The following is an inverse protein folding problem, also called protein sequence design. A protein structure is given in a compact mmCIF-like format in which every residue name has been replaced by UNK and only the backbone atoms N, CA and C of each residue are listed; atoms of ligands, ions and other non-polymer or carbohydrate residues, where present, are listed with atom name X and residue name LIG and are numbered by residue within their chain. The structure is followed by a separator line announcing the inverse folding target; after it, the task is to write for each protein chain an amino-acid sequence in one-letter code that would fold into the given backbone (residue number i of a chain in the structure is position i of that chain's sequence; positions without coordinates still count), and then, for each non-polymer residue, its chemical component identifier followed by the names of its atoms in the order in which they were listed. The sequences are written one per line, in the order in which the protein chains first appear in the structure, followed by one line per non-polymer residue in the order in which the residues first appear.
data_IF_069645443102
#
_entry.id   IF_069645443102
#
_cell.length_a   1.000
_cell.length_b   1.000
_cell.length_c   1.000
_cell.angle_alpha   90.00
_cell.angle_beta   90.00
_cell.angle_gamma   90.00
#
_symmetry.space_group_name_H-M   'P 1'
#
loop_
_entity.id
_entity.type
_entity.pdbx_description
1 polymer ?
#
# COMPACT_ATOMS: atom_id res chain seq x y z
N UNK A 1 -14.34 21.69 15.63
CA UNK A 1 -14.41 20.46 14.80
C UNK A 1 -13.26 20.24 13.99
N UNK A 2 -12.85 18.99 13.79
CA UNK A 2 -11.61 18.26 13.45
C UNK A 2 -11.38 18.52 12.20
N UNK A 3 -10.72 18.91 11.79
CA UNK A 3 -10.12 18.79 10.35
C UNK A 3 -8.95 17.57 9.87
N UNK A 4 -9.38 17.01 8.80
CA UNK A 4 -8.12 15.71 8.76
C UNK A 4 -8.06 16.22 7.19
N UNK A 5 -6.23 15.57 7.14
CA UNK A 5 -5.65 15.61 6.29
C UNK A 5 -5.69 13.84 5.69
N UNK A 6 -5.86 14.31 4.12
CA UNK A 6 -5.62 12.39 3.61
C UNK A 6 -4.79 12.68 2.43
N UNK A 7 -3.68 11.21 2.79
CA UNK A 7 -3.09 10.84 1.66
C UNK A 7 -3.41 9.27 1.13
N UNK A 8 -3.08 9.14 -0.33
CA UNK A 8 -3.04 7.89 -1.06
C UNK A 8 -1.94 7.55 -1.41
N UNK A 9 -1.74 6.49 -1.10
CA UNK A 9 0.19 6.00 -1.01
C UNK A 9 -0.12 4.27 -1.63
N UNK A 10 -0.03 4.20 -3.56
CA UNK A 10 -0.13 3.25 -4.22
C UNK A 10 1.32 2.18 -4.04
N UNK A 11 1.32 1.28 -4.29
CA UNK A 11 2.68 0.53 -4.90
C UNK A 11 2.14 -1.00 -5.56
N UNK A 12 2.85 -1.54 -6.41
CA UNK A 12 2.50 -2.83 -7.22
C UNK A 12 3.76 -4.09 -6.48
N UNK A 13 3.33 -5.06 -6.77
CA UNK A 13 4.11 -5.99 -6.57
C UNK A 13 3.53 -7.11 -7.47
N UNK A 14 3.86 -8.13 -7.05
CA UNK A 14 4.22 -9.45 -8.35
C UNK A 14 4.26 -10.47 -7.51
N UNK A 15 3.45 -11.64 -7.62
CA UNK A 15 3.12 -12.92 -6.56
C UNK A 15 4.12 -13.93 -7.43
N UNK A 16 4.88 -13.79 -8.73
CA UNK A 16 5.37 -15.21 -9.66
C UNK A 16 6.86 -14.05 -9.22
N UNK A 17 7.16 -13.28 -8.76
CA UNK A 17 8.77 -13.11 -8.35
C UNK A 17 9.23 -14.10 -7.53
N UNK A 18 10.49 -15.11 -8.11
CA UNK A 18 10.70 -16.03 -7.90
C UNK A 18 11.47 -16.00 -6.93
N UNK A 19 11.80 -14.83 -5.94
CA UNK A 19 12.31 -14.87 -4.58
C UNK A 19 11.46 -14.57 -3.34
N UNK A 20 11.84 -15.94 -2.43
CA UNK A 20 11.37 -16.60 -1.92
C UNK A 20 11.43 -15.54 -0.42
N UNK A 21 12.58 -15.01 -0.59
CA UNK A 21 12.86 -13.95 0.39
C UNK A 21 11.74 -12.16 0.09
N UNK A 22 11.44 -12.38 -1.12
CA UNK A 22 10.39 -10.65 -1.52
C UNK A 22 9.33 -11.39 -0.46
N UNK A 23 8.66 -12.33 -0.36
CA UNK A 23 7.67 -12.10 0.84
C UNK A 23 7.64 -11.79 2.12
N UNK A 24 9.10 -11.96 2.27
CA UNK A 24 9.32 -11.16 3.81
C UNK A 24 9.40 -9.93 3.58
N UNK A 25 10.42 -9.36 2.73
CA UNK A 25 10.81 -8.23 2.18
C UNK A 25 9.30 -7.36 1.74
N UNK A 26 8.29 -8.01 1.11
CA UNK A 26 6.99 -7.11 1.16
C UNK A 26 6.41 -6.68 2.49
N UNK A 27 6.08 -7.30 2.99
CA UNK A 27 5.48 -7.26 4.64
C UNK A 27 6.74 -6.24 5.27
N UNK A 28 8.15 -5.92 5.22
CA UNK A 28 8.76 -5.41 5.93
C UNK A 28 8.86 -3.94 5.11
N UNK A 29 8.88 -3.64 3.92
CA UNK A 29 8.85 -2.87 3.00
C UNK A 29 7.00 -2.05 3.25
N UNK A 30 6.00 -2.26 3.48
CA UNK A 30 4.78 -2.26 3.74
C UNK A 30 5.22 -1.64 5.21
N UNK A 31 5.23 -2.25 6.60
CA UNK A 31 5.44 -1.34 7.52
C UNK A 31 6.66 -0.83 7.69
N UNK A 32 7.25 -0.54 6.79
CA UNK A 32 7.80 0.90 6.47
C UNK A 32 7.45 2.23 6.22
N UNK A 33 6.86 1.36 5.16
CA UNK A 33 5.81 2.50 4.43
C UNK A 33 4.85 3.30 5.83
N UNK A 34 4.06 2.15 6.71
CA UNK A 34 3.11 2.86 7.50
C UNK A 34 4.44 3.14 8.37
N UNK A 35 4.96 2.82 8.89
CA UNK A 35 6.17 3.43 10.19
C UNK A 35 6.30 5.19 9.46
N UNK A 36 6.76 5.33 8.40
CA UNK A 36 7.11 6.32 7.84
C UNK A 36 6.40 7.65 7.90
N UNK A 37 4.59 7.17 7.64
CA UNK A 37 3.46 7.84 7.71
C UNK A 37 3.13 8.28 8.98
N UNK A 38 3.42 7.30 9.92
CA UNK A 38 3.26 7.04 11.66
C UNK A 38 3.59 8.39 12.12
N UNK A 39 5.29 9.07 12.03
CA UNK A 39 5.89 9.07 12.26
C UNK A 39 5.78 10.99 11.97
N UNK A 40 5.00 11.04 10.45
CA UNK A 40 4.20 12.21 10.78
C UNK A 40 3.31 12.44 10.83
N UNK A 41 2.70 11.45 11.74
CA UNK A 41 1.08 11.85 12.30
C UNK A 41 -0.32 11.02 11.42
N UNK A 42 0.31 10.32 10.68
CA UNK A 42 -0.82 9.85 9.69
C UNK A 42 -1.48 8.29 10.43
N UNK A 43 -2.61 8.26 10.15
CA UNK A 43 -2.98 6.64 10.66
C UNK A 43 -3.57 6.29 9.47
N UNK A 44 -3.42 4.59 9.45
CA UNK A 44 -4.13 4.07 8.25
C UNK A 44 -5.65 4.03 8.54
N UNK A 45 -6.20 4.44 7.30
CA UNK A 45 -7.79 4.51 7.77
C UNK A 45 -8.58 3.02 6.55
N UNK A 46 -7.67 2.68 5.43
CA UNK A 46 -7.88 1.47 4.70
C UNK A 46 -6.77 1.15 3.64
N UNK A 47 -7.24 -0.30 3.43
CA UNK A 47 -6.11 -1.00 2.59
C UNK A 47 -6.72 -1.61 1.83
N UNK A 48 -6.44 -1.70 0.40
CA UNK A 48 -7.55 -1.83 -0.72
C UNK A 48 -6.41 -2.79 -1.86
N UNK A 49 -6.44 -4.06 -2.16
CA UNK A 49 -5.69 -4.67 -2.92
C UNK A 49 -6.64 -5.05 -3.92
N UNK A 50 -6.10 -4.54 -4.84
CA UNK A 50 -6.60 -5.01 -6.58
C UNK A 50 -5.57 -5.40 -7.58
N UNK A 51 -6.12 -6.92 -8.43
CA UNK A 51 -5.44 -7.08 -9.11
C UNK A 51 -5.11 -6.63 -10.44
N UNK A 52 -4.33 -6.39 -10.99
CA UNK A 52 -3.56 -5.10 -12.33
C UNK A 52 -3.93 -6.35 -13.34
N UNK A 53 -4.73 -6.00 -14.50
CA UNK A 53 -5.07 -7.04 -15.52
C UNK A 53 -4.49 -6.45 -16.41
N UNK A 54 -4.58 -7.44 -17.81
CA UNK A 54 -3.61 -7.09 -19.40
C UNK A 54 -4.51 -6.98 -20.24
N UNK A 55 -3.82 -6.49 -21.29
CA UNK A 55 -5.33 -6.70 -22.55
C UNK A 55 -5.92 -7.41 -22.41
N UNK A 56 -5.77 -8.32 -22.36
CA UNK A 56 -6.76 -9.93 -22.31
C UNK A 56 -7.79 -10.22 -20.76
N UNK A 57 -7.52 -9.28 -20.14
CA UNK A 57 -8.36 -9.39 -18.65
C UNK A 57 -8.04 -10.10 -17.41
N UNK A 58 -6.33 -10.53 -17.98
CA UNK A 58 -5.76 -11.83 -17.52
C UNK A 58 -5.15 -11.18 -16.29
N UNK A 59 -4.66 -11.55 -15.23
CA UNK A 59 -4.00 -11.45 -14.06
C UNK A 59 -2.47 -12.00 -13.77
N UNK A 60 -1.41 -11.12 -14.61
CA UNK A 60 -0.39 -12.04 -14.36
C UNK A 60 0.69 -12.25 -12.97
N UNK A 61 -0.40 -12.03 -11.92
CA UNK A 61 0.52 -11.68 -10.52
C UNK A 61 0.58 -10.69 -9.81
N UNK A 62 0.32 -9.70 -11.11
CA UNK A 62 0.67 -8.25 -10.61
C UNK A 62 -0.93 -7.60 -9.88
N UNK A 63 -0.57 -7.17 -8.50
CA UNK A 63 -1.29 -6.13 -7.89
C UNK A 63 -0.63 -5.14 -7.73
N UNK A 64 -2.20 -4.36 -7.06
CA UNK A 64 -2.03 -2.50 -7.00
C UNK A 64 -2.21 -2.47 -5.91
N UNK A 65 -1.64 -1.84 -4.40
CA UNK A 65 -2.26 -2.18 -2.96
C UNK A 65 -2.57 -0.47 -2.97
N UNK A 66 -3.60 0.05 -2.17
CA UNK A 66 -3.62 1.33 -2.18
C UNK A 66 -3.92 1.54 -0.81
N UNK A 67 -3.22 2.20 -0.14
CA UNK A 67 -3.24 2.98 1.44
C UNK A 67 -3.98 4.09 1.94
N UNK A 68 -4.78 4.31 2.00
CA UNK A 68 -5.61 5.46 2.45
C UNK A 68 -5.48 5.80 3.88
N UNK A 69 -4.96 6.61 4.06
CA UNK A 69 -4.12 7.42 5.34
C UNK A 69 -4.71 8.76 5.32
N UNK A 70 -4.86 9.10 7.24
CA UNK A 70 -5.66 10.44 7.48
C UNK A 70 -4.57 10.86 8.50
N UNK A 71 -4.05 12.23 8.65
CA UNK A 71 -3.90 13.19 10.12
C UNK A 71 -4.59 14.05 10.65
N UNK A 72 -5.00 14.26 11.87
CA UNK A 72 -5.02 15.26 12.10
C UNK A 72 -4.97 16.97 11.90
N UNK A 73 -5.59 17.70 11.32
CA UNK A 73 -4.79 19.35 11.28
C UNK A 73 -5.21 19.67 11.95
N UNK A 74 -3.92 20.42 12.53
CA UNK A 74 -4.05 21.35 14.28
C UNK A 74 -3.65 22.76 13.49
#
# INVERSE_FOLDING_TARGET
MKLWEYRIKQYTYNLHDKNIQKRSRQNYEVEEILSDFGKEGYELVNVITEPILDNKYKNNGEFLRTFFLKKERI
#
